data_IF_764427673617
#
_entry.id   IF_764427673617
#
_cell.length_a   1.000
_cell.length_b   1.000
_cell.length_c   1.000
_cell.angle_alpha   90.00
_cell.angle_beta   90.00
_cell.angle_gamma   90.00
#
_symmetry.space_group_name_H-M   'P 1'
#
loop_
_entity.id
_entity.type
_entity.pdbx_description
1 polymer ?
#
# COMPACT_ATOMS: atom_id res chain seq x y z
N UNK A 1 41.46 -20.39 13.71
CA UNK A 1 41.18 -19.96 12.68
C UNK A 1 38.90 -20.35 12.48
N UNK A 2 39.11 -20.93 13.37
CA UNK A 2 37.42 -21.09 13.87
C UNK A 2 37.36 -19.75 13.85
N UNK A 3 37.67 -18.51 15.22
CA UNK A 3 37.16 -17.94 15.51
C UNK A 3 36.14 -16.94 14.21
N UNK A 4 37.39 -16.57 13.22
CA UNK A 4 37.19 -15.82 11.88
C UNK A 4 36.01 -16.36 11.25
N UNK A 5 35.42 -17.71 11.34
CA UNK A 5 34.12 -18.37 10.71
C UNK A 5 33.33 -17.82 11.19
N UNK A 6 33.41 -17.55 12.45
CA UNK A 6 31.74 -17.01 13.40
C UNK A 6 32.31 -15.85 13.07
N UNK A 7 32.69 -15.31 13.24
CA UNK A 7 32.62 -13.65 12.84
C UNK A 7 31.91 -13.70 11.50
N UNK A 8 32.53 -14.03 10.95
CA UNK A 8 31.91 -13.68 9.10
C UNK A 8 30.57 -13.98 9.44
N UNK A 9 30.06 -15.11 9.54
CA UNK A 9 28.78 -15.88 9.69
C UNK A 9 27.60 -15.14 10.66
N UNK A 10 28.41 -14.10 11.76
CA UNK A 10 27.26 -13.21 12.66
C UNK A 10 27.01 -11.78 11.73
N UNK A 11 28.22 -11.57 10.48
CA UNK A 11 28.16 -10.26 10.02
C UNK A 11 27.40 -10.50 8.94
N UNK A 12 27.37 -11.77 8.46
CA UNK A 12 26.47 -11.97 7.11
C UNK A 12 24.70 -12.11 7.96
N UNK A 13 24.30 -12.66 9.39
CA UNK A 13 23.32 -12.92 9.48
C UNK A 13 22.45 -11.48 10.10
N UNK A 14 23.16 -10.45 10.55
CA UNK A 14 23.14 -9.41 10.93
C UNK A 14 22.53 -8.37 9.44
N UNK A 15 23.48 -8.66 8.32
CA UNK A 15 23.21 -8.02 6.84
C UNK A 15 21.60 -8.17 6.87
N UNK A 16 21.56 -9.81 6.52
CA UNK A 16 20.66 -10.36 6.33
C UNK A 16 19.46 -10.01 6.82
N UNK A 17 19.14 -10.11 8.39
CA UNK A 17 18.49 -9.00 8.78
C UNK A 17 17.91 -7.89 8.76
N UNK A 18 18.85 -7.10 8.82
CA UNK A 18 18.85 -5.04 7.88
C UNK A 18 18.48 -5.13 6.83
N UNK A 19 18.44 -6.06 5.61
CA UNK A 19 17.56 -5.94 4.28
C UNK A 19 16.70 -6.83 4.91
N UNK A 20 16.04 -7.68 4.98
CA UNK A 20 14.47 -7.61 5.51
C UNK A 20 13.83 -6.75 6.15
N UNK A 21 14.42 -5.77 7.10
CA UNK A 21 13.66 -5.14 7.45
C UNK A 21 13.71 -4.13 6.94
N UNK A 22 14.27 -3.71 6.37
CA UNK A 22 14.41 -2.96 5.15
C UNK A 22 13.29 -2.57 4.37
N UNK A 23 12.99 -4.01 3.74
CA UNK A 23 11.83 -4.62 2.69
C UNK A 23 10.63 -4.96 2.95
N UNK A 24 10.73 -5.00 4.89
CA UNK A 24 9.30 -5.05 5.36
C UNK A 24 9.04 -4.02 6.51
N UNK A 25 9.38 -3.16 6.49
CA UNK A 25 9.67 -1.84 6.97
C UNK A 25 9.31 -0.18 6.28
N UNK A 26 8.09 0.39 6.97
CA UNK A 26 8.33 1.85 6.10
C UNK A 26 7.32 1.46 5.07
N UNK A 27 7.08 0.55 4.67
CA UNK A 27 6.44 0.34 3.03
C UNK A 27 4.96 0.59 3.17
N UNK A 28 5.19 1.76 2.33
CA UNK A 28 3.58 2.15 2.36
C UNK A 28 2.60 1.47 0.81
N UNK A 29 1.74 0.98 0.85
CA UNK A 29 1.03 0.46 -0.12
C UNK A 29 -0.41 1.55 -0.29
N UNK A 30 -0.83 1.30 -1.36
CA UNK A 30 -2.04 2.23 -1.88
C UNK A 30 -2.67 1.29 -2.84
N UNK A 31 -3.88 1.37 -2.27
CA UNK A 31 -4.51 0.12 -3.36
C UNK A 31 -6.28 0.46 -3.87
N UNK A 32 -6.22 0.38 -4.96
CA UNK A 32 -7.38 1.12 -5.56
C UNK A 32 -8.38 -0.13 -5.71
N UNK A 33 -9.58 0.14 -5.39
CA UNK A 33 -10.22 -1.34 -5.05
C UNK A 33 -11.71 -0.43 -5.99
N UNK A 34 -12.11 -1.23 -7.09
CA UNK A 34 -12.62 -0.81 -8.33
C UNK A 34 -13.77 -2.01 -8.57
N UNK A 35 -15.01 -1.95 -9.52
CA UNK A 35 -15.46 -2.97 -10.37
C UNK A 35 -15.07 -2.57 -11.74
N UNK A 36 -15.54 -3.91 -12.48
CA UNK A 36 -15.30 -3.78 -13.62
C UNK A 36 -16.58 -2.72 -14.48
N UNK A 37 -17.85 -3.07 -13.74
CA UNK A 37 -19.05 -1.85 -14.13
C UNK A 37 -18.65 -0.44 -13.51
N UNK A 38 -17.81 -0.49 -13.17
CA UNK A 38 -17.71 1.15 -12.56
C UNK A 38 -16.05 1.83 -13.53
N UNK A 39 -15.35 0.97 -14.40
CA UNK A 39 -14.44 1.62 -14.90
C UNK A 39 -14.56 3.08 -15.18
N UNK A 40 -15.65 3.23 -15.57
CA UNK A 40 -15.40 4.99 -16.12
C UNK A 40 -14.91 5.78 -14.90
N UNK A 41 -15.19 5.66 -13.80
CA UNK A 41 -15.59 6.11 -12.66
C UNK A 41 -13.65 5.84 -11.52
N UNK A 42 -13.03 5.12 -12.56
CA UNK A 42 -11.89 4.12 -11.84
C UNK A 42 -11.10 5.79 -11.38
N UNK A 43 -9.97 5.70 -10.50
CA UNK A 43 -9.29 7.02 -9.50
C UNK A 43 -7.96 6.82 -10.61
N UNK A 44 -7.73 7.51 -11.85
CA UNK A 44 -6.60 7.54 -12.58
C UNK A 44 -5.29 8.35 -12.00
N UNK A 45 -5.61 9.69 -11.10
CA UNK A 45 -4.18 10.13 -10.20
C UNK A 45 -3.84 9.06 -9.59
N UNK A 46 -4.38 7.75 -9.50
CA UNK A 46 -3.68 6.91 -8.12
C UNK A 46 -1.81 6.50 -9.02
N UNK A 47 -1.94 6.45 -9.69
CA UNK A 47 -0.82 6.22 -10.53
C UNK A 47 0.23 7.35 -10.51
N UNK A 48 -0.34 8.68 -10.01
CA UNK A 48 0.67 9.67 -9.75
C UNK A 48 1.52 9.78 -8.35
N UNK A 49 0.88 9.15 -7.65
CA UNK A 49 1.49 9.11 -6.21
C UNK A 49 2.81 8.61 -5.98
N UNK A 50 3.71 9.57 -5.19
CA UNK A 50 4.98 8.91 -4.96
C UNK A 50 5.26 8.34 -3.75
N UNK A 51 6.51 7.81 -3.66
CA UNK A 51 7.03 7.06 -2.63
C UNK A 51 6.19 6.11 -1.40
N UNK A 52 5.14 5.79 -2.76
CA UNK A 52 4.35 3.99 -2.16
C UNK A 52 4.24 3.21 -3.27
N UNK A 53 3.61 1.80 -2.49
CA UNK A 53 3.60 0.83 -3.92
C UNK A 53 1.88 0.68 -4.08
N UNK A 54 1.53 1.16 -5.87
CA UNK A 54 0.31 1.90 -5.94
C UNK A 54 -0.33 -0.25 -6.40
N UNK A 55 -1.59 -1.11 -5.96
CA UNK A 55 -1.64 -1.94 -6.39
C UNK A 55 -3.36 -1.27 -6.68
N UNK A 56 -4.05 -2.56 -7.46
CA UNK A 56 -5.21 -2.49 -8.11
C UNK A 56 -6.04 -3.88 -7.27
N UNK A 57 -7.47 -3.25 -7.35
CA UNK A 57 -8.33 -4.91 -6.65
C UNK A 57 -9.50 -4.45 -7.06
N UNK A 58 -9.69 -5.48 -8.42
CA UNK A 58 -10.99 -5.58 -9.07
C UNK A 58 -11.34 -6.90 -8.69
N UNK A 59 -11.17 -7.93 -7.90
CA UNK A 59 -11.86 -9.20 -7.69
C UNK A 59 -12.61 -8.99 -6.51
N UNK A 60 -13.96 -9.58 -6.70
CA UNK A 60 -14.73 -9.57 -5.42
C UNK A 60 -14.22 -9.95 -4.50
N UNK A 61 -13.48 -11.01 -4.48
CA UNK A 61 -12.98 -11.61 -3.09
C UNK A 61 -12.12 -10.84 -2.53
N UNK A 62 -11.44 -10.21 -3.03
CA UNK A 62 -10.55 -8.99 -2.53
C UNK A 62 -11.02 -7.66 -1.68
N UNK A 63 -12.22 -7.32 -2.57
CA UNK A 63 -13.04 -6.32 -1.98
C UNK A 63 -13.62 -6.59 -0.78
N UNK A 64 -14.33 -7.63 -1.17
CA UNK A 64 -15.02 -8.68 -0.09
C UNK A 64 -14.19 -8.71 1.49
N UNK A 65 -12.81 -9.01 1.36
CA UNK A 65 -12.09 -9.47 2.46
C UNK A 65 -11.66 -7.99 2.93
N UNK A 66 -11.51 -7.07 2.17
CA UNK A 66 -10.96 -5.56 2.66
C UNK A 66 -12.29 -5.16 3.47
N UNK A 67 -13.76 -5.74 3.68
CA UNK A 67 -14.79 -5.15 3.49
C UNK A 67 -15.12 -3.48 2.55
N UNK A 68 -14.84 -3.77 1.89
CA UNK A 68 -15.07 -2.54 0.68
C UNK A 68 -16.51 -2.53 0.66
N UNK A 69 -17.59 -1.54 1.08
CA UNK A 69 -18.56 -1.67 0.59
C UNK A 69 -19.46 -0.01 -0.58
N UNK A 70 -18.44 0.15 -0.90
CA UNK A 70 -18.54 1.07 -2.19
C UNK A 70 -17.24 0.93 -3.27
N UNK A 71 -17.43 1.58 -4.39
CA UNK A 71 -16.48 1.50 -5.60
C UNK A 71 -16.80 3.14 -6.23
N UNK A 72 -15.23 3.64 -6.53
CA UNK A 72 -14.15 3.13 -6.03
C UNK A 72 -13.56 2.98 -4.52
N UNK A 73 -13.12 2.36 -4.10
CA UNK A 73 -12.32 2.56 -2.38
C UNK A 73 -10.62 2.64 -2.67
N UNK A 74 -10.11 3.78 -1.91
CA UNK A 74 -8.80 3.49 -1.97
C UNK A 74 -8.59 3.47 -0.28
N UNK A 75 -7.60 2.37 -0.18
CA UNK A 75 -6.98 1.94 1.39
C UNK A 75 -5.49 2.15 1.38
N UNK A 76 -4.72 3.07 2.18
CA UNK A 76 -3.24 3.07 2.59
C UNK A 76 -3.33 2.45 3.70
N UNK A 77 -2.03 1.25 3.06
CA UNK A 77 -1.99 0.48 4.18
C UNK A 77 0.02 0.95 4.52
N UNK A 78 0.30 0.65 6.06
CA UNK A 78 1.84 0.50 6.59
C UNK A 78 1.81 -0.58 6.85
N UNK A 79 2.88 -1.29 6.56
CA UNK A 79 3.20 -2.72 6.98
C UNK A 79 2.47 -3.40 7.13
N UNK A 80 1.49 -3.19 5.92
CA UNK A 80 0.29 -4.25 6.42
C UNK A 80 -1.10 -3.84 6.87
N UNK A 81 -0.54 -2.76 7.40
CA UNK A 81 -2.07 -2.62 8.35
C UNK A 81 -2.84 -1.52 7.90
N UNK A 82 -4.24 -1.45 7.62
CA UNK A 82 -4.96 -0.22 7.16
C UNK A 82 -4.88 0.78 8.19
N UNK A 83 -4.62 1.98 7.36
CA UNK A 83 -4.43 2.94 8.15
C UNK A 83 -5.32 4.33 7.81
N UNK A 84 -5.98 4.46 6.58
CA UNK A 84 -6.85 5.38 5.60
C UNK A 84 -7.00 4.57 4.52
N UNK A 85 -9.02 5.24 5.05
CA UNK A 85 -9.81 4.82 3.50
C UNK A 85 -10.53 6.07 3.02
N UNK A 86 -10.72 5.89 1.77
CA UNK A 86 -11.60 7.02 1.04
C UNK A 86 -11.92 6.39 0.28
N UNK A 87 -13.31 6.60 0.86
CA UNK A 87 -14.61 5.67 -0.01
C UNK A 87 -15.07 6.62 -1.11
N UNK A 88 -15.99 6.55 -2.05
CA UNK A 88 -16.17 7.17 -3.09
C UNK A 88 -18.05 7.39 -2.36
N UNK A 89 -18.57 8.68 -3.12
CA UNK A 89 -19.59 8.97 -2.88
C UNK A 89 -21.03 8.03 -3.90
N UNK A 90 -21.77 8.69 -3.23
CA UNK A 90 -22.90 7.45 -3.55
C UNK A 90 -23.15 7.72 -5.27
N UNK A 91 -22.73 8.62 -5.98
CA UNK A 91 -22.72 8.47 -7.32
C UNK A 91 -21.86 7.61 -7.81
N UNK A 92 -20.62 7.05 -7.11
CA UNK A 92 -19.85 6.44 -7.29
C UNK A 92 -18.07 6.85 -7.67
N UNK A 93 -17.89 8.29 -6.97
CA UNK A 93 -17.15 9.09 -7.97
C UNK A 93 -16.56 9.17 -6.31
N UNK A 94 -14.67 9.16 -6.60
CA UNK A 94 -14.31 9.73 -5.67
C UNK A 94 -13.70 11.39 -4.98
N UNK A 95 -14.49 11.69 -4.07
CA UNK A 95 -13.85 13.17 -3.88
C UNK A 95 -12.63 13.41 -3.80
N UNK A 96 -12.01 12.19 -2.92
CA UNK A 96 -10.29 12.31 -2.53
C UNK A 96 -9.62 12.85 -3.32
N UNK A 97 -8.72 13.76 -3.19
CA UNK A 97 -7.60 14.32 -4.21
C UNK A 97 -6.14 13.51 -3.91
N UNK A 98 -5.68 13.77 -4.85
CA UNK A 98 -4.07 13.16 -5.44
C UNK A 98 -3.39 13.91 -4.30
N UNK A 99 -3.62 15.20 -3.68
CA UNK A 99 -3.04 15.95 -3.03
C UNK A 99 -2.97 15.41 -1.26
N UNK A 100 -4.56 15.27 -1.36
CA UNK A 100 -4.71 14.73 -0.26
C UNK A 100 -4.23 13.54 0.60
N UNK A 101 -3.85 12.32 -0.44
CA UNK A 101 -3.53 11.01 -0.78
C UNK A 101 -2.13 11.17 -0.12
N UNK A 102 -1.72 11.96 -0.97
CA UNK A 102 0.01 11.77 -1.13
C UNK A 102 0.70 13.05 0.10
N UNK A 103 -0.01 13.78 0.84
CA UNK A 103 -0.07 14.75 2.10
C UNK A 103 -0.03 13.36 3.38
N UNK A 104 -0.94 12.70 3.58
CA UNK A 104 -1.06 11.52 4.31
C UNK A 104 0.22 10.33 4.05
N UNK A 105 0.44 9.90 3.02
CA UNK A 105 1.53 9.26 2.67
C UNK A 105 2.71 10.00 3.08
N UNK A 106 2.77 10.83 2.74
CA UNK A 106 4.09 11.82 3.52
C UNK A 106 3.88 11.89 5.28
N UNK A 107 2.71 11.93 5.55
CA UNK A 107 3.07 12.15 7.17
C UNK A 107 3.91 10.63 7.80
N UNK A 108 3.26 9.24 6.95
CA UNK A 108 3.35 8.01 7.45
C UNK A 108 5.20 7.83 7.12
N UNK A 109 5.77 8.70 6.55
CA UNK A 109 7.33 8.18 6.46
C UNK A 109 7.92 8.21 7.49
#
# INVERSE_FOLDING_TARGET
MKPISKIFGVYLLVLLLVLLANASFGQVVVTHFNAEWNEPNKVEWVDELEECKVTYAECPIKIKRNKVTVVPTIIIFKDGKEMYRFEADLSFKMLATRKELQDYINDMK
#
